data_IF_205794603034
#
_entry.id   IF_205794603034
#
_cell.length_a   1.000
_cell.length_b   1.000
_cell.length_c   1.000
_cell.angle_alpha   90.00
_cell.angle_beta   90.00
_cell.angle_gamma   90.00
#
_symmetry.space_group_name_H-M   'P 1'
#
loop_
_entity.id
_entity.type
_entity.pdbx_description
1 polymer ?
#
# COMPACT_ATOMS: atom_id res chain seq x y z
N UNK A 1 -13.56 -20.22 8.17
CA UNK A 1 -13.53 -19.79 7.18
C UNK A 1 -12.56 -20.21 6.11
N UNK A 2 -12.93 -19.72 4.77
CA UNK A 2 -11.97 -20.09 4.15
C UNK A 2 -10.85 -19.13 4.41
N UNK A 3 -9.68 -19.66 4.24
CA UNK A 3 -7.97 -18.93 4.35
C UNK A 3 -8.14 -17.98 2.82
N UNK A 4 -7.82 -16.88 2.92
CA UNK A 4 -7.61 -16.37 1.87
C UNK A 4 -5.56 -16.69 1.27
N UNK A 5 -6.12 -16.79 -0.41
CA UNK A 5 -5.09 -16.91 -0.87
C UNK A 5 -4.92 -16.16 -2.12
N UNK A 6 -4.00 -15.37 -2.14
CA UNK A 6 -3.60 -14.44 -3.15
C UNK A 6 -3.82 -14.85 -4.70
N UNK A 7 -4.41 -14.79 -5.79
CA UNK A 7 -4.13 -15.17 -7.00
C UNK A 7 -2.99 -14.86 -7.66
N UNK A 8 -1.85 -14.99 -6.81
CA UNK A 8 -0.77 -14.68 -7.76
C UNK A 8 -0.08 -15.12 -9.01
N UNK A 9 -0.36 -16.27 -9.53
CA UNK A 9 -0.41 -16.80 -10.68
C UNK A 9 -1.13 -16.33 -12.08
N UNK A 10 -2.49 -15.41 -11.59
CA UNK A 10 -3.52 -14.80 -12.24
C UNK A 10 -2.48 -12.57 -12.29
N UNK A 11 -2.38 -12.75 -11.41
CA UNK A 11 -1.85 -11.34 -11.26
C UNK A 11 -0.24 -11.48 -12.06
N UNK A 12 0.09 -12.38 -11.98
CA UNK A 12 1.20 -12.60 -12.74
C UNK A 12 1.23 -12.51 -14.61
N UNK A 13 0.16 -13.77 -14.69
CA UNK A 13 -0.38 -14.00 -15.88
C UNK A 13 -0.81 -12.36 -16.28
N UNK A 14 -1.86 -11.69 -16.21
CA UNK A 14 -2.03 -10.23 -16.53
C UNK A 14 -1.54 -9.43 -16.78
N UNK A 15 -0.33 -9.15 -15.17
CA UNK A 15 1.02 -8.47 -15.90
C UNK A 15 1.87 -8.55 -17.03
N UNK A 16 2.44 -10.07 -16.96
CA UNK A 16 3.52 -10.26 -17.98
C UNK A 16 3.09 -10.98 -18.84
N UNK A 17 1.90 -11.50 -19.06
CA UNK A 17 1.44 -12.12 -20.77
C UNK A 17 0.36 -11.44 -21.31
N UNK A 18 -0.08 -10.89 -20.40
CA UNK A 18 -1.52 -10.03 -21.07
C UNK A 18 -1.37 -8.44 -21.48
N UNK A 19 -0.42 -8.35 -20.32
CA UNK A 19 -0.43 -6.51 -20.76
C UNK A 19 1.02 -6.24 -21.19
N UNK A 20 2.30 -7.45 -21.33
CA UNK A 20 3.61 -7.30 -21.39
C UNK A 20 3.96 -6.09 -21.02
N UNK A 21 3.93 -5.73 -19.22
CA UNK A 21 4.04 -4.79 -18.27
C UNK A 21 5.58 -4.41 -19.14
N UNK A 22 6.71 -5.48 -18.73
CA UNK A 22 8.10 -5.49 -19.08
C UNK A 22 8.66 -4.66 -20.22
N UNK A 23 7.88 -5.01 -21.27
CA UNK A 23 8.14 -3.81 -22.56
C UNK A 23 7.90 -2.84 -22.56
N UNK A 24 6.00 -2.54 -21.75
CA UNK A 24 6.10 -1.16 -21.31
C UNK A 24 6.55 -0.16 -20.62
N UNK A 25 7.36 -0.77 -19.34
CA UNK A 25 7.99 -0.14 -18.44
C UNK A 25 9.51 -0.19 -19.24
N UNK A 26 10.06 -0.85 -20.13
CA UNK A 26 11.33 -0.22 -20.47
C UNK A 26 11.12 0.44 -21.79
N UNK A 27 10.44 1.15 -21.80
CA UNK A 27 9.59 2.59 -23.03
C UNK A 27 9.85 3.54 -22.07
N UNK A 28 9.75 3.82 -20.55
CA UNK A 28 9.24 4.93 -19.81
C UNK A 28 10.68 5.03 -18.95
N UNK A 29 11.19 6.13 -19.33
CA UNK A 29 12.46 6.56 -18.95
C UNK A 29 12.62 6.18 -17.06
N UNK A 30 11.47 7.02 -16.81
CA UNK A 30 11.64 6.64 -14.94
C UNK A 30 11.84 4.86 -14.81
N UNK A 31 11.55 3.66 -15.39
CA UNK A 31 11.70 2.31 -15.43
C UNK A 31 12.39 1.56 -15.65
N UNK A 32 12.84 2.06 -17.07
CA UNK A 32 14.02 1.46 -17.76
C UNK A 32 15.00 0.63 -17.22
N UNK A 33 15.11 1.54 -16.54
CA UNK A 33 16.90 0.53 -15.66
C UNK A 33 16.57 -0.40 -14.69
N UNK A 34 15.31 -0.28 -13.79
CA UNK A 34 15.24 -0.32 -12.25
C UNK A 34 14.15 -1.54 -12.15
N UNK A 35 13.57 -1.97 -13.25
CA UNK A 35 11.85 -2.90 -13.64
C UNK A 35 11.83 -3.97 -13.97
N UNK A 36 12.20 -4.76 -13.26
CA UNK A 36 12.39 -5.91 -14.11
C UNK A 36 11.33 -7.34 -13.63
N UNK A 37 10.99 -8.30 -14.17
CA UNK A 37 10.27 -9.15 -14.03
C UNK A 37 10.46 -9.87 -12.81
N UNK A 38 11.67 -10.14 -12.67
CA UNK A 38 12.16 -10.75 -11.61
C UNK A 38 11.75 -9.60 -10.19
N UNK A 39 11.80 -8.59 -10.14
CA UNK A 39 11.65 -7.56 -8.62
C UNK A 39 9.88 -7.75 -8.90
N UNK A 40 8.93 -7.24 -10.25
CA UNK A 40 7.67 -7.25 -9.68
C UNK A 40 7.46 -8.82 -9.27
N UNK A 41 7.54 -9.72 -9.74
CA UNK A 41 7.56 -10.91 -8.79
C UNK A 41 7.59 -11.02 -7.22
N UNK A 42 9.44 -10.71 -7.02
CA UNK A 42 9.58 -10.75 -5.58
C UNK A 42 8.24 -9.56 -4.97
N UNK A 43 7.82 -8.78 -5.27
CA UNK A 43 7.05 -7.63 -4.63
C UNK A 43 5.84 -8.66 -4.42
N UNK A 44 5.37 -9.05 -5.79
CA UNK A 44 3.90 -9.79 -5.64
C UNK A 44 3.96 -10.71 -4.50
N UNK A 45 4.90 -11.49 -4.71
CA UNK A 45 4.90 -12.90 -3.22
C UNK A 45 5.51 -12.12 -2.16
N UNK A 46 5.88 -11.15 -2.09
CA UNK A 46 6.08 -10.44 -0.77
C UNK A 46 4.62 -10.35 -0.02
N UNK A 47 3.87 -9.39 -0.72
CA UNK A 47 2.68 -8.97 -0.61
C UNK A 47 1.66 -10.09 -0.50
N UNK A 48 1.72 -11.30 -1.35
CA UNK A 48 1.34 -12.24 -1.20
C UNK A 48 0.94 -13.14 0.10
N UNK A 49 2.64 -13.10 0.53
CA UNK A 49 2.74 -13.51 2.04
C UNK A 49 2.03 -13.07 3.16
N UNK A 50 2.21 -11.43 2.70
CA UNK A 50 1.78 -10.52 4.37
C UNK A 50 0.12 -10.71 4.20
N UNK A 51 -0.55 -10.40 2.94
CA UNK A 51 -1.56 -10.68 2.71
C UNK A 51 -2.39 -12.45 3.61
N UNK A 52 -1.42 -13.40 3.15
CA UNK A 52 -2.34 -14.66 3.64
C UNK A 52 -1.94 -14.77 5.03
N UNK A 53 -0.65 -14.59 5.42
CA UNK A 53 -0.59 -14.81 6.68
C UNK A 53 -0.73 -13.88 7.97
N UNK A 54 -0.36 -12.07 7.64
CA UNK A 54 -0.59 -11.27 8.44
C UNK A 54 -1.95 -10.91 8.39
N UNK A 55 -2.85 -10.32 7.27
CA UNK A 55 -3.82 -9.30 7.50
C UNK A 55 -5.33 -10.70 7.38
N UNK A 56 -5.28 -11.60 6.18
CA UNK A 56 -6.38 -12.24 6.36
C UNK A 56 -6.83 -12.85 7.85
N UNK A 57 -6.27 -13.76 9.08
CA UNK A 57 -6.34 -14.19 9.93
C UNK A 57 -7.11 -12.68 10.93
N UNK A 58 -6.58 -11.31 10.21
CA UNK A 58 -6.58 -10.24 11.50
C UNK A 58 -8.32 -9.75 10.93
N UNK A 59 -8.69 -10.21 9.98
CA UNK A 59 -10.01 -9.78 9.01
C UNK A 59 -11.29 -10.40 10.22
N UNK A 60 -11.24 -11.32 10.80
CA UNK A 60 -11.97 -11.55 11.50
C UNK A 60 -11.97 -10.95 12.88
N UNK A 61 -10.84 -10.83 13.61
CA UNK A 61 -10.45 -9.96 14.94
C UNK A 61 -10.72 -8.72 14.75
N UNK A 62 -10.71 -7.91 13.42
CA UNK A 62 -11.18 -6.49 13.08
C UNK A 62 -12.77 -6.74 13.28
N UNK A 63 -13.40 -7.69 12.95
CA UNK A 63 -14.55 -7.30 12.92
C UNK A 63 -15.61 -7.90 14.42
N UNK A 64 -14.67 -8.95 15.01
CA UNK A 64 -15.63 -8.92 16.18
C UNK A 64 -15.35 -7.78 17.82
N UNK A 65 -13.92 -7.57 17.11
CA UNK A 65 -13.30 -6.68 18.22
C UNK A 65 -13.43 -5.26 18.26
N UNK A 66 -13.29 -4.72 16.87
CA UNK A 66 -13.80 -3.31 16.59
C UNK A 66 -13.10 -2.19 17.04
N UNK A 67 -12.96 -1.17 16.52
CA UNK A 67 -11.78 0.42 17.30
C UNK A 67 -13.23 0.69 18.65
N UNK A 68 -12.16 0.69 19.94
CA UNK A 68 -12.48 1.59 20.94
C UNK A 68 -12.35 2.84 21.45
N UNK A 69 -13.17 3.25 21.44
CA UNK A 69 -13.26 5.21 22.57
C UNK A 69 -13.01 4.85 23.40
N UNK A 70 -12.29 5.41 24.32
CA UNK A 70 -12.26 6.16 26.12
C UNK A 70 -11.37 7.22 25.65
N UNK A 71 -12.13 8.37 26.94
CA UNK A 71 -11.13 9.42 27.11
C UNK A 71 -10.23 10.09 25.80
N UNK A 72 -11.12 10.08 24.96
CA UNK A 72 -10.24 10.93 23.71
C UNK A 72 -8.97 9.67 23.09
N UNK A 73 -8.90 8.87 23.62
CA UNK A 73 -8.08 7.45 23.25
C UNK A 73 -8.67 6.43 22.60
N UNK A 74 -8.26 6.52 20.90
CA UNK A 74 -8.87 5.28 19.95
C UNK A 74 -8.01 4.22 20.36
N UNK A 75 -8.45 2.57 20.37
CA UNK A 75 -7.59 1.85 20.48
C UNK A 75 -8.33 0.87 19.62
N UNK A 76 -7.31 0.12 18.36
CA UNK A 76 -7.24 -0.70 17.59
C UNK A 76 -7.65 -2.05 17.18
N UNK A 77 -8.32 -2.53 17.04
CA UNK A 77 -8.29 -4.88 17.08
C UNK A 77 -6.74 -5.00 17.12
N UNK A 78 -6.91 -5.67 17.58
CA UNK A 78 -5.67 -6.80 18.26
C UNK A 78 -4.86 -6.95 16.90
N UNK A 79 -3.35 -6.83 16.56
CA UNK A 79 -2.62 -7.31 15.93
C UNK A 79 -2.26 -6.44 14.31
N UNK A 80 -3.42 -5.09 14.50
CA UNK A 80 -3.37 -3.71 13.50
C UNK A 80 -2.90 -3.00 13.52
N UNK A 81 -2.11 -2.68 14.42
CA UNK A 81 -0.56 -1.73 14.64
C UNK A 81 0.52 -2.50 14.31
N UNK A 82 0.63 -3.88 14.60
CA UNK A 82 1.71 -4.75 14.20
C UNK A 82 1.64 -4.79 12.67
N UNK A 83 0.69 -5.13 12.22
CA UNK A 83 0.10 -5.70 10.90
C UNK A 83 0.50 -4.09 9.87
N UNK A 84 0.64 -2.82 9.98
CA UNK A 84 0.92 -1.74 9.79
C UNK A 84 2.45 -1.53 10.07
N UNK A 85 3.10 -1.34 11.00
CA UNK A 85 4.43 -1.84 11.62
C UNK A 85 5.40 -3.10 10.38
N UNK A 86 4.42 -4.13 9.96
CA UNK A 86 5.34 -4.95 8.66
C UNK A 86 5.07 -4.43 7.58
N UNK A 87 3.81 -3.85 7.40
CA UNK A 87 3.57 -3.02 6.05
C UNK A 87 4.41 -1.96 5.64
N UNK A 88 5.16 -1.12 6.66
CA UNK A 88 6.08 -0.08 6.57
C UNK A 88 7.28 -0.83 6.04
N UNK A 89 7.67 -1.76 7.02
CA UNK A 89 8.80 -2.78 7.15
C UNK A 89 9.45 -2.99 5.78
N UNK A 90 8.28 -3.64 4.57
CA UNK A 90 7.81 -4.54 3.59
C UNK A 90 8.21 -3.24 2.46
N UNK A 91 8.36 -1.85 2.99
CA UNK A 91 8.28 -0.66 2.02
C UNK A 91 7.20 -0.58 1.29
N UNK A 92 6.40 -0.86 1.24
CA UNK A 92 4.58 -0.89 0.64
C UNK A 92 4.45 0.70 0.66
N UNK A 93 4.38 1.41 1.33
CA UNK A 93 3.66 2.94 1.85
C UNK A 93 4.61 3.90 0.45
N UNK A 94 6.24 3.70 0.44
CA UNK A 94 6.98 4.35 -0.39
C UNK A 94 6.88 3.54 -1.85
N UNK A 95 6.26 2.10 -2.32
CA UNK A 95 6.86 1.60 -3.41
C UNK A 95 6.49 2.58 -4.80
N UNK A 96 5.69 3.26 -5.01
CA UNK A 96 5.30 4.24 -6.18
C UNK A 96 5.58 5.25 -6.22
N UNK A 97 5.91 6.07 -4.76
CA UNK A 97 6.54 7.46 -4.99
C UNK A 97 7.99 8.02 -5.46
N UNK A 98 8.50 8.88 -6.15
CA UNK A 98 9.63 9.32 -6.40
C UNK A 98 10.39 8.99 -5.02
N UNK A 99 11.78 8.83 -6.57
CA UNK A 99 12.88 8.63 -4.70
C UNK A 99 13.23 9.81 -4.57
N UNK A 100 13.05 11.17 -5.05
CA UNK A 100 13.13 12.40 -4.63
C UNK A 100 12.35 12.75 -3.45
N UNK A 101 11.35 12.19 -3.14
CA UNK A 101 10.79 11.81 -1.78
C UNK A 101 10.61 11.01 -1.03
N UNK A 102 11.80 10.01 -1.23
CA UNK A 102 11.80 9.06 -0.17
C UNK A 102 10.96 7.82 -0.85
N UNK A 103 10.74 7.83 -1.78
CA UNK A 103 10.34 6.73 -2.40
C UNK A 103 11.19 5.23 -3.53
N UNK A 104 10.62 4.83 -3.77
CA UNK A 104 10.76 3.62 -4.37
C UNK A 104 10.87 3.53 -5.86
N UNK A 105 10.36 4.33 -6.15
CA UNK A 105 10.32 5.01 -7.62
C UNK A 105 9.51 3.87 -9.04
N UNK A 106 8.44 2.96 -7.88
CA UNK A 106 8.52 1.22 -8.25
C UNK A 106 7.08 2.01 -9.11
N UNK A 107 6.57 1.29 -10.46
CA UNK A 107 5.08 1.58 -11.16
C UNK A 107 3.75 1.15 -10.34
N UNK A 108 3.39 2.11 -10.23
CA UNK A 108 1.72 2.14 -9.98
C UNK A 108 0.83 1.06 -10.22
N UNK A 109 0.97 0.45 -11.49
CA UNK A 109 0.56 -1.02 -11.18
C UNK A 109 1.26 -2.02 -10.65
N UNK A 110 2.21 -2.00 -10.06
CA UNK A 110 2.51 -2.94 -9.10
C UNK A 110 1.84 -2.33 -7.61
N UNK A 111 1.97 -1.40 -7.28
CA UNK A 111 1.16 -0.72 -6.32
C UNK A 111 -0.36 -1.08 -6.21
N UNK A 112 -0.84 -1.22 -7.22
CA UNK A 112 -2.70 -1.48 -7.76
C UNK A 112 -2.81 -2.84 -7.26
N UNK A 113 -1.99 -3.87 -7.88
CA UNK A 113 -1.85 -5.08 -7.56
C UNK A 113 -1.40 -5.48 -6.19
N UNK A 114 -0.83 -5.18 -5.15
CA UNK A 114 -0.69 -5.08 -4.06
C UNK A 114 -1.82 -5.01 -3.48
N UNK A 115 -2.56 -3.18 -3.88
CA UNK A 115 -3.54 -2.89 -2.96
C UNK A 115 -4.72 -4.04 -3.22
N UNK A 116 -4.83 -4.52 -4.44
CA UNK A 116 -6.03 -5.58 -4.44
C UNK A 116 -5.72 -6.51 -3.62
N UNK A 117 -4.49 -6.71 -3.60
CA UNK A 117 -4.43 -8.47 -2.65
C UNK A 117 -4.72 -7.82 -1.11
N UNK A 118 -4.35 -6.74 -0.72
CA UNK A 118 -4.59 -6.07 0.91
C UNK A 118 -6.32 -5.96 1.02
N UNK A 119 -6.93 -4.96 -0.13
CA UNK A 119 -8.24 -5.28 0.27
C UNK A 119 -8.89 -6.50 0.41
N UNK A 120 -8.84 -7.31 -0.61
CA UNK A 120 -9.38 -9.00 -0.63
C UNK A 120 -8.90 -9.77 0.45
N UNK A 121 -8.04 -9.28 1.12
CA UNK A 121 -7.46 -9.88 2.94
C UNK A 121 -8.27 -9.04 3.79
N UNK A 122 -8.01 -7.81 3.88
CA UNK A 122 -8.61 -7.82 5.13
C UNK A 122 -9.06 -6.17 4.65
N UNK A 123 -10.41 -5.61 3.85
CA UNK A 123 -10.44 -4.18 3.67
C UNK A 123 -10.54 -2.97 4.47
N UNK A 124 -10.98 -3.30 5.66
CA UNK A 124 -11.32 -2.60 6.71
C UNK A 124 -9.48 -2.17 7.18
N UNK A 125 -8.59 -2.73 7.40
CA UNK A 125 -7.64 -2.62 7.39
C UNK A 125 -6.86 -1.83 6.55
N UNK A 126 -7.11 -2.06 5.00
CA UNK A 126 -6.49 -1.58 3.57
C UNK A 126 -7.58 -0.14 3.81
N UNK A 127 -8.10 0.13 4.33
CA UNK A 127 -8.66 1.98 3.92
C UNK A 127 -7.47 2.59 4.96
N UNK A 128 -6.87 2.19 5.67
CA UNK A 128 -5.96 2.90 6.40
C UNK A 128 -4.78 3.52 5.82
N UNK A 129 -3.92 2.25 5.14
CA UNK A 129 -3.01 3.16 4.30
C UNK A 129 -3.32 3.43 3.09
N UNK A 130 -4.56 3.24 2.76
CA UNK A 130 -5.02 3.97 1.35
C UNK A 130 -5.58 5.06 0.78
N UNK A 131 -5.71 5.79 2.26
CA UNK A 131 -5.88 7.28 2.27
C UNK A 131 -4.34 7.85 2.61
N UNK A 132 -3.56 7.29 3.03
CA UNK A 132 -2.26 7.65 3.34
C UNK A 132 -1.52 8.00 1.73
N UNK A 133 -1.91 7.27 0.79
CA UNK A 133 -1.16 7.05 -0.85
C UNK A 133 -2.13 8.22 -1.22
N UNK A 134 -3.49 8.76 -1.06
CA UNK A 134 -4.22 9.75 -1.81
C UNK A 134 -3.75 11.13 -1.43
N UNK A 135 -3.05 11.62 0.23
CA UNK A 135 -2.51 12.22 0.40
C UNK A 135 -1.09 12.75 -0.29
N UNK A 136 -0.31 11.57 -0.19
CA UNK A 136 0.58 11.62 -0.78
C UNK A 136 0.67 12.04 -2.23
N UNK A 137 0.00 11.53 -2.96
CA UNK A 137 0.07 11.73 -4.54
C UNK A 137 -0.86 13.35 -4.49
N UNK A 138 -1.65 13.81 -3.55
CA UNK A 138 -2.02 15.10 -3.61
C UNK A 138 -0.94 15.81 -2.96
N UNK A 139 -0.12 15.66 -2.50
CA UNK A 139 0.85 16.42 -2.15
C UNK A 139 2.25 16.99 -2.69
N UNK A 140 2.32 15.61 -3.64
CA UNK A 140 3.49 15.48 -4.33
C UNK A 140 3.00 16.29 -5.98
N UNK A 141 1.70 16.22 -6.09
CA UNK A 141 1.25 16.83 -7.45
C UNK A 141 1.16 18.18 -7.28
N UNK A 142 0.59 18.87 -6.24
CA UNK A 142 -0.34 20.09 -6.21
C UNK A 142 0.51 20.74 -4.87
N UNK A 143 1.03 20.18 -4.11
CA UNK A 143 1.95 21.03 -2.82
C UNK A 143 2.79 22.19 -3.69
N UNK A 144 3.29 23.15 -2.32
CA UNK A 144 4.26 23.65 -2.75
C UNK A 144 5.47 23.18 -2.45
N UNK A 145 6.79 23.54 -2.62
CA UNK A 145 7.81 22.86 -2.05
C UNK A 145 7.98 22.81 -0.44
N UNK A 146 7.45 23.69 0.69
CA UNK A 146 7.16 23.68 1.56
C UNK A 146 6.36 22.82 2.00
N UNK A 147 5.48 22.73 1.55
CA UNK A 147 4.43 21.35 2.04
C UNK A 147 5.11 19.93 1.45
N UNK A 148 5.73 20.02 0.44
CA UNK A 148 6.40 18.90 -0.19
C UNK A 148 7.58 18.18 1.18
N UNK A 149 8.65 19.72 1.12
CA UNK A 149 9.33 19.19 2.34
C UNK A 149 9.00 18.78 3.93
N UNK A 150 7.64 19.24 3.90
CA UNK A 150 7.61 19.28 5.37
C UNK A 150 6.46 18.01 5.79
N UNK A 151 5.86 17.69 4.50
CA UNK A 151 4.69 16.62 4.98
C UNK A 151 5.28 15.16 4.13
N UNK A 152 5.91 14.82 2.77
CA UNK A 152 6.11 13.99 2.20
C UNK A 152 7.01 12.90 2.47
N UNK A 153 8.11 13.14 3.75
CA UNK A 153 9.35 12.38 4.22
C UNK A 153 8.64 11.37 5.20
N UNK A 154 7.66 11.79 5.55
CA UNK A 154 6.66 11.18 7.20
C UNK A 154 5.37 10.69 6.45
N UNK A 155 5.17 11.14 5.95
CA UNK A 155 3.69 10.12 5.09
C UNK A 155 4.32 9.14 4.32
N UNK A 156 5.59 8.96 3.34
CA UNK A 156 6.64 7.93 2.26
C UNK A 156 6.94 6.85 3.31
N UNK A 157 7.38 7.46 4.71
CA UNK A 157 7.66 6.27 5.73
C UNK A 157 7.25 5.73 6.73
N UNK A 158 5.48 6.36 6.22
CA UNK A 158 4.51 5.39 7.23
C UNK A 158 4.39 6.06 8.53
N UNK A 159 5.58 7.05 8.97
CA UNK A 159 5.56 8.00 10.19
C UNK A 159 4.31 8.38 10.71
N UNK A 160 3.94 9.17 9.42
CA UNK A 160 2.54 9.94 9.54
C UNK A 160 1.41 9.62 8.62
N UNK A 161 0.22 9.75 8.85
CA UNK A 161 -1.19 9.18 8.01
C UNK A 161 -1.90 10.12 7.46
N UNK A 162 -2.23 9.82 6.42
CA UNK A 162 -2.98 10.70 5.89
C UNK A 162 -5.39 10.05 6.02
N UNK A 163 -6.18 11.49 6.14
CA UNK A 163 -7.17 10.79 5.83
C UNK A 163 -7.93 12.08 5.25
N UNK A 164 -9.03 11.22 4.67
CA UNK A 164 -10.56 12.23 4.63
C UNK A 164 -11.12 13.09 5.20
N UNK A 165 -11.25 14.19 4.87
CA UNK A 165 -12.08 14.88 5.59
C UNK A 165 -13.33 15.37 5.02
N UNK A 166 -13.64 15.31 3.90
CA UNK A 166 -14.45 15.46 2.85
C UNK A 166 -15.66 14.71 3.02
N UNK A 167 -15.70 13.53 3.39
CA UNK A 167 -16.90 12.96 4.09
C UNK A 167 -17.13 13.07 5.35
N UNK A 168 -16.31 14.03 6.18
CA UNK A 168 -16.90 13.92 7.60
C UNK A 168 -17.31 15.40 8.24
N UNK A 169 -17.02 16.38 7.18
CA UNK A 169 -17.49 17.50 6.78
C UNK A 169 -18.80 17.90 6.76
N UNK A 170 -19.80 18.41 7.78
CA UNK A 170 -21.47 18.95 7.29
C UNK A 170 -21.23 20.49 6.70
#
# INVERSE_FOLDING_TARGET
MPQYKAPLRDMQFVLHELLNAEEHYAKLPAFQENVSRELVDQYLEAAADFCENELSPLNQIGDREGCTWNDGVVTTPTGFKEAYQKYIELGFPSLAVPEEHGGQGLPGSLGTAISEMVGAANWAWGMYPGLSHGAVRTIEHHGSDEQKSTYLPKLVSGEWTGTCLLYTSD
#
